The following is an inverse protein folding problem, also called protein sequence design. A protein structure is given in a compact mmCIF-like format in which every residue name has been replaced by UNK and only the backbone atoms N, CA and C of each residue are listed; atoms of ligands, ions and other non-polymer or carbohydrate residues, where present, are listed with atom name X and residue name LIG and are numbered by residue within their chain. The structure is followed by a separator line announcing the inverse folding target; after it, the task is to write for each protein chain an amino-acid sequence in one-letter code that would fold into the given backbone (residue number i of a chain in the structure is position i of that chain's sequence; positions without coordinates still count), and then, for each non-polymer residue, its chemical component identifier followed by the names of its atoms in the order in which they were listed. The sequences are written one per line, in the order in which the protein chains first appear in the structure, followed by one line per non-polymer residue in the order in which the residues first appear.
data_IF_581969140339
#
_entry.id   IF_581969140339
#
_cell.length_a   1.000
_cell.length_b   1.000
_cell.length_c   1.000
_cell.angle_alpha   90.00
_cell.angle_beta   90.00
_cell.angle_gamma   90.00
#
_symmetry.space_group_name_H-M   'P 1'
#
loop_
_entity.id
_entity.type
_entity.pdbx_description
1 polymer ?
#
# COMPACT_ATOMS: atom_id res chain seq x y z
N UNK A 1 -29.54 0.43 91.20
CA UNK A 1 -28.54 0.40 90.41
C UNK A 1 -28.52 -0.66 89.67
N UNK A 2 -28.48 -0.16 88.13
CA UNK A 2 -28.95 -1.24 87.20
C UNK A 2 -27.83 -0.97 85.98
N UNK A 3 -26.87 -2.29 86.06
CA UNK A 3 -25.47 -1.37 84.92
C UNK A 3 -25.97 -2.22 83.57
N UNK A 4 -25.81 -1.59 82.72
CA UNK A 4 -25.97 -1.89 81.16
C UNK A 4 -24.62 -2.58 80.81
N UNK A 5 -24.65 -3.72 80.33
CA UNK A 5 -24.30 -4.58 79.38
C UNK A 5 -24.15 -4.49 77.69
N UNK A 6 -23.48 -3.77 77.64
CA UNK A 6 -23.23 -3.58 76.24
C UNK A 6 -22.67 -4.60 75.40
N UNK A 7 -23.13 -5.56 74.72
CA UNK A 7 -23.18 -6.89 73.88
C UNK A 7 -22.30 -5.81 72.37
N UNK A 8 -21.28 -6.08 72.03
CA UNK A 8 -20.76 -5.83 70.85
C UNK A 8 -20.53 -6.76 69.75
N UNK A 9 -21.40 -7.02 69.09
CA UNK A 9 -21.10 -7.40 67.79
C UNK A 9 -20.48 -7.09 66.84
N UNK A 10 -19.02 -7.41 66.71
CA UNK A 10 -18.04 -7.55 65.32
C UNK A 10 -18.38 -8.49 64.29
N UNK A 11 -19.27 -7.55 63.18
CA UNK A 11 -19.72 -8.59 62.09
C UNK A 11 -18.25 -8.45 61.28
N UNK A 12 -17.20 -9.28 60.90
CA UNK A 12 -16.71 -9.69 60.23
C UNK A 12 -16.79 -9.99 58.90
N UNK A 13 -17.48 -9.32 57.91
CA UNK A 13 -17.69 -9.54 56.60
C UNK A 13 -16.43 -9.43 56.02
N UNK A 14 -16.03 -11.05 55.35
CA UNK A 14 -15.30 -11.55 54.51
C UNK A 14 -15.49 -11.03 53.00
N UNK A 15 -14.90 -10.04 52.35
CA UNK A 15 -14.91 -9.55 50.96
C UNK A 15 -14.47 -10.59 50.39
N UNK A 16 -14.45 -11.19 49.89
CA UNK A 16 -13.68 -12.24 48.44
C UNK A 16 -13.83 -11.49 47.69
N UNK A 17 -12.37 -10.20 47.05
CA UNK A 17 -12.41 -9.70 45.81
C UNK A 17 -11.82 -10.80 45.23
N UNK A 18 -12.98 -11.36 44.19
CA UNK A 18 -12.31 -12.36 43.73
C UNK A 18 -12.05 -11.24 41.91
N UNK A 19 -10.68 -11.12 41.87
CA UNK A 19 -10.16 -10.12 41.21
C UNK A 19 -9.83 -11.56 39.46
N UNK A 20 -10.93 -10.33 39.08
CA UNK A 20 -11.32 -11.26 37.48
C UNK A 20 -9.76 -10.79 36.78
N UNK A 21 -8.90 -11.00 36.05
CA UNK A 21 -7.85 -10.95 35.70
C UNK A 21 -8.31 -10.61 34.07
N UNK A 22 -8.95 -9.94 33.84
CA UNK A 22 -9.03 -9.50 32.12
C UNK A 22 -7.77 -9.84 31.56
N UNK A 23 -7.35 -11.22 30.99
CA UNK A 23 -5.94 -11.00 29.97
C UNK A 23 -6.30 -10.19 28.89
N UNK A 24 -6.88 -9.26 28.72
CA UNK A 24 -6.63 -8.32 27.30
C UNK A 24 -5.14 -9.21 26.40
N UNK A 25 -5.99 -9.89 25.29
CA UNK A 25 -4.61 -10.28 24.46
C UNK A 25 -4.73 -9.15 23.47
N UNK A 26 -4.27 -8.76 23.64
CA UNK A 26 -2.76 -7.69 22.80
C UNK A 26 -3.12 -8.50 21.45
N UNK A 27 -3.49 -8.97 20.17
CA UNK A 27 -3.52 -9.19 18.79
C UNK A 27 -2.67 -7.78 18.68
N UNK A 28 -1.58 -8.23 18.86
CA UNK A 28 -0.72 -7.60 17.76
C UNK A 28 -0.47 -7.98 16.71
N UNK A 29 -1.51 -6.74 15.46
CA UNK A 29 -1.23 -7.76 14.02
C UNK A 29 0.39 -6.77 14.10
N UNK A 30 1.42 -7.41 13.21
CA UNK A 30 2.66 -7.41 12.56
C UNK A 30 2.23 -5.87 12.23
N UNK A 31 3.22 -5.20 12.42
CA UNK A 31 3.20 -3.46 11.79
C UNK A 31 3.50 -3.51 10.38
N UNK A 32 2.69 -2.57 9.05
CA UNK A 32 3.08 -2.87 8.06
C UNK A 32 4.30 -2.52 7.95
N UNK A 33 5.33 -2.88 7.59
CA UNK A 33 6.76 -2.89 7.28
C UNK A 33 7.06 -2.25 5.39
N UNK A 34 7.73 -1.01 5.81
CA UNK A 34 8.66 -0.52 4.57
C UNK A 34 10.07 -1.18 4.69
N UNK A 35 9.31 -1.23 3.20
CA UNK A 35 11.04 -2.06 2.19
C UNK A 35 11.25 -0.71 1.07
N UNK A 36 13.24 -0.69 1.51
CA UNK A 36 13.47 -0.08 -0.13
C UNK A 36 13.87 -1.16 -1.19
N UNK A 37 13.90 -0.48 -2.54
CA UNK A 37 14.61 -1.74 -3.75
C UNK A 37 14.89 -0.56 -4.62
N UNK A 38 16.19 -0.07 -5.07
CA UNK A 38 16.66 0.43 -6.16
C UNK A 38 15.87 0.14 -7.80
N UNK A 39 15.69 1.05 -8.28
CA UNK A 39 15.42 0.74 -9.59
C UNK A 39 15.60 1.69 -10.31
N UNK A 40 16.20 1.80 -11.63
CA UNK A 40 16.74 2.54 -12.45
C UNK A 40 18.14 3.33 -11.44
N UNK A 41 18.64 2.96 -10.43
CA UNK A 41 19.16 4.01 -9.92
C UNK A 41 18.70 4.69 -9.10
N UNK A 42 17.19 5.11 -8.96
CA UNK A 42 16.30 5.64 -7.58
C UNK A 42 16.24 4.14 -7.04
N UNK A 43 16.51 5.08 -5.33
CA UNK A 43 15.41 4.18 -4.07
C UNK A 43 14.20 4.32 -4.32
N UNK A 44 13.17 3.62 -4.10
CA UNK A 44 11.89 3.21 -4.35
C UNK A 44 11.38 2.22 -2.72
N UNK A 45 10.48 3.12 -2.71
CA UNK A 45 9.65 2.26 -1.13
C UNK A 45 8.37 1.32 -1.68
N UNK A 46 7.98 0.38 -0.66
CA UNK A 46 6.91 -0.13 -0.40
C UNK A 46 6.30 -0.52 0.85
N UNK A 47 4.68 -0.40 0.89
CA UNK A 47 4.44 -1.19 2.63
C UNK A 47 4.06 -2.61 1.78
N UNK A 48 4.84 -3.47 2.89
CA UNK A 48 4.70 -5.26 3.07
C UNK A 48 3.54 -5.11 4.10
N UNK A 49 2.58 -5.79 3.96
CA UNK A 49 1.59 -6.74 5.23
C UNK A 49 1.43 -8.01 4.89
N UNK A 50 2.00 -8.84 6.25
CA UNK A 50 1.89 -9.87 6.23
C UNK A 50 1.33 -10.72 7.28
N UNK A 51 -0.51 -11.40 7.50
CA UNK A 51 -0.83 -11.83 8.07
C UNK A 51 -0.13 -12.59 9.58
N UNK A 52 -0.15 -12.26 10.88
CA UNK A 52 0.49 -12.87 11.85
C UNK A 52 0.33 -14.09 11.53
N UNK A 53 -1.03 -15.06 11.46
CA UNK A 53 -1.11 -16.25 11.18
C UNK A 53 -1.41 -16.57 9.64
N UNK A 54 -0.56 -16.31 9.03
CA UNK A 54 -0.29 -16.69 7.51
C UNK A 54 0.76 -17.76 7.68
N UNK A 55 0.44 -19.08 6.94
CA UNK A 55 1.39 -20.12 6.91
C UNK A 55 2.10 -20.08 5.48
N UNK A 56 2.77 -19.31 5.85
CA UNK A 56 4.69 -18.97 5.04
C UNK A 56 4.75 -20.09 3.84
N UNK A 57 5.05 -21.12 4.77
CA UNK A 57 5.65 -22.18 3.95
C UNK A 57 4.92 -23.14 2.95
N UNK A 58 3.28 -22.88 2.83
CA UNK A 58 2.46 -23.26 1.64
C UNK A 58 2.36 -21.90 0.12
N UNK A 59 1.93 -22.69 -0.03
CA UNK A 59 1.39 -21.22 -1.79
C UNK A 59 0.83 -20.08 -0.84
N UNK A 60 0.88 -18.94 -1.20
CA UNK A 60 -0.27 -17.83 -0.77
C UNK A 60 -0.43 -17.09 -2.19
N UNK A 61 -1.54 -16.26 -2.27
CA UNK A 61 -1.81 -14.96 -2.65
C UNK A 61 -1.06 -13.95 -2.49
N UNK A 62 -0.70 -13.47 -3.48
CA UNK A 62 -0.14 -11.40 -3.81
C UNK A 62 -1.44 -10.76 -4.31
N UNK A 63 -1.65 -9.48 -2.76
CA UNK A 63 -2.32 -8.19 -3.22
C UNK A 63 -1.58 -7.21 -3.66
N UNK A 64 -1.10 -6.20 -4.59
CA UNK A 64 -1.01 -5.27 -5.11
C UNK A 64 -2.14 -4.36 -5.04
N UNK A 65 -1.92 -2.93 -4.18
CA UNK A 65 -2.64 -1.97 -3.88
C UNK A 65 -1.96 -0.36 -4.64
N UNK A 66 -2.57 -0.21 -5.76
CA UNK A 66 -1.69 1.25 -6.33
C UNK A 66 -2.59 2.42 -5.91
N UNK A 67 -2.17 2.96 -5.09
CA UNK A 67 -2.82 4.73 -4.70
C UNK A 67 -3.31 5.45 -6.23
N UNK A 68 -4.05 6.25 -6.50
CA UNK A 68 -4.00 7.13 -7.06
C UNK A 68 -3.47 8.58 -7.02
N UNK A 69 -3.35 9.76 -8.11
CA UNK A 69 -3.03 10.42 -7.60
C UNK A 69 -2.72 11.44 -6.44
N UNK A 70 -1.49 12.28 -6.03
CA UNK A 70 -1.44 12.75 -4.54
C UNK A 70 -1.37 11.75 -3.56
N UNK A 71 -2.22 10.76 -3.89
CA UNK A 71 -2.29 9.39 -3.10
C UNK A 71 -0.99 8.26 -2.41
N UNK A 72 -1.07 8.23 -1.29
CA UNK A 72 0.31 7.42 -1.00
C UNK A 72 0.02 5.58 -0.47
N UNK A 73 1.17 5.19 -0.25
CA UNK A 73 1.07 3.40 -0.09
C UNK A 73 -0.04 3.56 1.19
N UNK A 74 0.46 4.11 2.95
CA UNK A 74 -0.24 3.89 3.54
C UNK A 74 -1.56 4.11 3.57
N UNK A 75 -1.91 5.27 2.61
CA UNK A 75 -3.09 5.71 2.55
C UNK A 75 -4.05 5.10 1.56
N UNK A 76 -3.68 4.42 0.63
CA UNK A 76 -5.07 3.35 -0.09
C UNK A 76 -4.61 2.58 0.77
N UNK A 77 -3.82 1.55 1.72
CA UNK A 77 -4.25 0.21 2.40
C UNK A 77 -5.75 0.80 3.14
N UNK A 78 -6.20 2.13 3.80
CA UNK A 78 -6.88 2.60 4.25
C UNK A 78 -8.17 3.13 3.53
N UNK A 79 -8.07 2.57 2.47
CA UNK A 79 -9.34 3.50 1.43
C UNK A 79 -10.72 2.30 1.42
N UNK A 80 -10.33 1.30 2.30
CA UNK A 80 -11.62 0.42 2.70
C UNK A 80 -11.96 0.26 3.90
N UNK A 81 -13.40 0.42 4.34
CA UNK A 81 -14.00 -0.01 5.69
C UNK A 81 -13.16 -0.84 6.87
N UNK A 82 -12.57 -0.81 7.15
CA UNK A 82 -11.32 -1.66 8.10
C UNK A 82 -10.00 -2.00 7.45
N UNK A 83 -9.61 -1.19 6.18
CA UNK A 83 -8.44 -1.42 5.40
C UNK A 83 -8.11 -2.95 4.68
N UNK A 84 -7.63 -2.72 3.94
CA UNK A 84 -7.00 -3.88 3.03
C UNK A 84 -6.02 -4.87 4.14
N UNK A 85 -5.37 -4.22 5.46
CA UNK A 85 -4.92 -5.33 6.01
C UNK A 85 -5.95 -6.16 6.58
N UNK A 86 -7.05 -5.74 7.04
CA UNK A 86 -8.22 -6.38 7.57
C UNK A 86 -8.76 -7.69 6.51
N UNK A 87 -8.31 -7.43 5.44
CA UNK A 87 -8.80 -8.61 4.35
C UNK A 87 -7.74 -9.56 3.93
N UNK A 88 -6.51 -8.36 4.23
CA UNK A 88 -5.47 -9.93 4.58
C UNK A 88 -5.18 -10.76 5.26
N UNK A 89 -5.54 -10.70 6.52
CA UNK A 89 -5.67 -11.25 7.66
C UNK A 89 -7.07 -12.27 7.36
N UNK A 90 -8.42 -12.06 7.42
CA UNK A 90 -9.39 -12.41 6.84
C UNK A 90 -9.33 -13.98 5.79
N UNK A 91 -8.61 -13.24 5.02
CA UNK A 91 -8.39 -14.23 3.52
C UNK A 91 -6.92 -14.72 3.33
N UNK A 92 -6.15 -14.41 4.30
CA UNK A 92 -4.82 -15.10 4.46
C UNK A 92 -4.03 -14.74 3.14
N UNK A 93 -3.66 -13.54 2.80
CA UNK A 93 -2.87 -13.05 1.55
C UNK A 93 -1.58 -12.26 2.16
N UNK A 94 -0.69 -11.91 0.96
CA UNK A 94 0.28 -10.64 1.71
C UNK A 94 -0.32 -9.68 0.92
N UNK A 95 -0.33 -9.25 1.36
CA UNK A 95 -0.60 -7.21 0.69
C UNK A 95 0.45 -6.10 0.68
N UNK A 96 0.62 -5.91 -0.56
CA UNK A 96 1.99 -5.02 -0.71
C UNK A 96 1.45 -3.64 -1.13
N UNK A 97 2.09 -2.71 -1.27
CA UNK A 97 1.78 -1.11 -1.23
C UNK A 97 2.83 -0.48 -2.18
N UNK A 98 3.09 -0.37 -2.90
CA UNK A 98 3.70 0.29 -3.78
C UNK A 98 3.96 1.76 -3.62
N UNK A 99 4.51 2.54 -3.54
CA UNK A 99 4.62 4.37 -3.43
C UNK A 99 5.13 4.57 -4.46
N UNK A 100 4.39 5.59 -5.02
CA UNK A 100 4.26 6.52 -6.64
C UNK A 100 5.79 7.57 -6.12
N UNK A 101 6.67 7.68 -6.93
CA UNK A 101 7.67 8.54 -6.67
C UNK A 101 7.00 9.93 -6.38
N UNK A 102 7.60 10.97 -5.59
CA UNK A 102 7.15 12.46 -5.09
C UNK A 102 7.98 13.25 -6.18
N UNK A 103 7.42 14.52 -6.72
CA UNK A 103 7.76 15.54 -7.06
C UNK A 103 6.75 16.50 -6.61
N UNK A 104 7.22 17.57 -7.42
CA UNK A 104 6.76 19.20 -7.08
C UNK A 104 5.71 19.43 -7.84
N UNK A 105 4.15 19.71 -7.64
CA UNK A 105 3.46 19.81 -8.89
C UNK A 105 3.52 21.62 -8.68
N UNK A 106 3.59 21.60 -10.23
CA UNK A 106 3.78 23.04 -10.86
C UNK A 106 2.62 23.40 -10.20
N UNK A 107 1.04 23.61 -10.61
CA UNK A 107 -0.21 23.40 -10.43
C UNK A 107 -0.50 24.06 -8.95
N UNK A 108 0.30 23.48 -8.10
CA UNK A 108 -0.19 23.85 -6.70
C UNK A 108 1.12 24.43 -5.70
N UNK A 109 0.72 26.09 -6.44
CA UNK A 109 2.27 26.52 -5.51
C UNK A 109 3.55 25.44 -4.76
N UNK A 110 4.60 26.41 -5.35
CA UNK A 110 6.09 25.37 -5.25
C UNK A 110 6.15 24.44 -4.05
N UNK A 111 5.37 24.43 -2.85
CA UNK A 111 5.26 23.76 -1.76
C UNK A 111 5.07 22.17 -1.39
N UNK A 112 4.03 21.75 -2.65
CA UNK A 112 3.14 20.73 -2.38
C UNK A 112 3.90 19.39 -3.35
N UNK A 113 4.23 18.72 -2.07
CA UNK A 113 4.67 17.25 -3.09
C UNK A 113 3.72 16.19 -2.89
N UNK A 114 3.24 16.36 -4.49
CA UNK A 114 2.61 14.78 -4.65
C UNK A 114 3.44 13.83 -5.25
N UNK A 115 2.37 13.10 -5.18
CA UNK A 115 3.00 11.24 -5.61
C UNK A 115 2.12 11.06 -6.84
N UNK A 116 2.78 9.84 -7.55
CA UNK A 116 1.75 9.39 -9.34
C UNK A 116 2.66 8.27 -9.42
N UNK A 117 1.82 7.77 -10.55
CA UNK A 117 2.57 6.88 -11.42
C UNK A 117 2.66 6.98 -12.86
N UNK A 118 3.44 6.81 -13.62
CA UNK A 118 3.69 6.83 -14.86
C UNK A 118 2.84 5.11 -15.77
N UNK A 119 1.08 6.00 -15.78
CA UNK A 119 0.40 5.30 -16.22
C UNK A 119 0.33 5.03 -17.55
N UNK A 120 1.31 5.79 -18.62
CA UNK A 120 1.33 5.65 -19.50
C UNK A 120 0.33 6.90 -20.58
N UNK A 121 -1.10 7.19 -19.44
CA UNK A 121 -2.35 8.02 -20.03
C UNK A 121 -1.79 9.38 -20.34
N UNK A 122 -1.16 9.97 -19.85
CA UNK A 122 -0.22 11.33 -19.95
C UNK A 122 0.49 11.18 -21.03
N UNK A 123 1.33 10.36 -21.10
CA UNK A 123 2.80 10.69 -22.21
C UNK A 123 2.29 9.89 -23.59
N UNK A 124 2.73 10.77 -24.48
CA UNK A 124 3.15 10.21 -25.91
C UNK A 124 3.91 9.38 -25.75
N UNK A 125 4.32 7.87 -25.37
CA UNK A 125 5.51 7.33 -25.37
C UNK A 125 5.44 6.64 -26.60
N UNK A 126 6.52 6.58 -26.66
CA UNK A 126 7.42 5.49 -27.46
C UNK A 126 8.06 4.11 -26.67
N UNK A 127 7.23 2.95 -26.57
CA UNK A 127 7.62 2.28 -26.55
C UNK A 127 8.13 0.73 -27.23
N UNK A 128 8.77 -0.14 -26.28
CA UNK A 128 9.09 -0.54 -25.50
C UNK A 128 10.53 -0.20 -24.40
N UNK A 129 11.22 0.63 -24.89
CA UNK A 129 12.36 1.25 -24.69
C UNK A 129 12.22 2.73 -24.96
N UNK A 130 11.62 3.77 -25.36
CA UNK A 130 11.59 5.05 -25.70
C UNK A 130 11.43 5.91 -24.26
N UNK A 131 11.18 7.12 -24.75
CA UNK A 131 10.61 8.46 -24.25
C UNK A 131 9.59 7.81 -23.41
N UNK A 132 9.59 7.61 -21.82
CA UNK A 132 8.54 7.92 -20.86
C UNK A 132 7.36 8.78 -21.18
N UNK A 133 7.74 10.34 -21.59
CA UNK A 133 7.46 11.42 -21.25
C UNK A 133 6.73 11.90 -22.30
N UNK A 134 5.76 12.95 -23.31
CA UNK A 134 5.55 13.22 -24.18
C UNK A 134 6.79 14.24 -24.30
N UNK A 135 6.87 15.19 -25.84
CA UNK A 135 7.64 15.92 -26.02
C UNK A 135 7.00 17.59 -25.28
N UNK A 136 5.59 17.21 -25.84
CA UNK A 136 5.10 18.42 -25.00
C UNK A 136 4.55 18.44 -23.28
N UNK A 137 4.99 17.38 -22.76
CA UNK A 137 4.35 17.02 -21.62
C UNK A 137 4.57 17.73 -20.61
N UNK A 138 4.34 18.68 -19.46
CA UNK A 138 4.58 19.12 -18.03
C UNK A 138 5.84 18.63 -17.83
N UNK A 139 7.24 19.45 -17.97
CA UNK A 139 8.43 19.02 -16.82
C UNK A 139 7.87 19.33 -15.83
N UNK A 140 8.37 18.68 -14.06
CA UNK A 140 7.97 18.49 -13.44
C UNK A 140 9.95 19.06 -12.70
N UNK A 141 10.61 20.01 -12.75
CA UNK A 141 11.98 20.57 -12.75
C UNK A 141 12.68 19.55 -11.70
N UNK A 142 11.93 19.26 -10.68
CA UNK A 142 12.91 18.80 -9.27
C UNK A 142 12.80 17.18 -9.88
N UNK A 143 11.99 16.53 -10.80
CA UNK A 143 11.94 15.20 -11.16
C UNK A 143 13.29 14.82 -12.22
N UNK A 144 14.32 14.03 -11.56
CA UNK A 144 15.56 13.77 -12.59
C UNK A 144 15.47 13.28 -13.86
N UNK A 145 14.12 12.07 -13.78
CA UNK A 145 13.55 11.29 -15.38
C UNK A 145 12.88 12.25 -16.12
N UNK A 146 12.32 13.45 -15.69
CA UNK A 146 11.15 14.24 -16.29
C UNK A 146 12.63 15.31 -17.47
N UNK A 147 13.28 15.07 -18.03
CA UNK A 147 13.92 16.24 -18.90
C UNK A 147 13.98 17.03 -19.98
N UNK A 148 14.11 17.91 -19.90
CA UNK A 148 13.83 19.18 -21.27
C UNK A 148 13.52 18.62 -22.41
N UNK A 149 12.03 18.65 -22.55
CA UNK A 149 11.03 18.60 -23.42
C UNK A 149 10.51 16.94 -23.44
N UNK A 150 9.99 17.14 -22.38
CA UNK A 150 8.97 16.31 -21.92
C UNK A 150 8.02 16.59 -21.64
N UNK A 151 6.82 16.46 -21.23
CA UNK A 151 5.50 16.58 -20.39
C UNK A 151 4.74 15.45 -19.84
N UNK A 152 4.94 16.03 -18.58
CA UNK A 152 4.13 14.27 -18.00
C UNK A 152 2.71 15.35 -16.88
N UNK A 153 2.09 15.36 -17.64
CA UNK A 153 1.04 15.76 -17.00
C UNK A 153 0.66 15.81 -15.13
N UNK A 154 -0.20 14.69 -15.32
CA UNK A 154 -0.04 13.79 -13.91
C UNK A 154 0.95 12.90 -13.83
N UNK A 155 1.56 12.68 -14.65
CA UNK A 155 2.75 10.88 -14.44
C UNK A 155 3.73 11.69 -14.07
N UNK A 156 4.66 10.38 -13.08
CA UNK A 156 6.15 10.30 -12.77
C UNK A 156 6.58 9.69 -14.38
N UNK A 157 7.72 10.32 -14.45
CA UNK A 157 8.59 9.87 -15.44
C UNK A 157 9.57 8.38 -15.34
N UNK A 158 9.43 7.89 -14.58
CA UNK A 158 9.82 6.86 -13.68
C UNK A 158 9.31 5.52 -15.22
N UNK A 159 10.19 4.36 -15.27
CA UNK A 159 9.52 3.21 -15.31
C UNK A 159 9.05 2.65 -13.70
N UNK A 160 7.77 2.89 -13.63
CA UNK A 160 6.73 2.40 -12.83
C UNK A 160 6.60 1.17 -12.96
N UNK A 161 6.37 0.60 -14.71
CA UNK A 161 5.92 -0.69 -14.70
C UNK A 161 6.98 -1.76 -14.33
N UNK A 162 8.19 -1.04 -14.32
CA UNK A 162 9.47 -2.29 -14.38
C UNK A 162 9.83 -2.07 -12.50
N UNK A 163 9.58 -1.06 -11.75
CA UNK A 163 9.79 -1.13 -10.70
C UNK A 163 7.99 -2.21 -9.65
N UNK A 164 7.45 -2.05 -10.43
CA UNK A 164 6.44 -2.91 -9.93
C UNK A 164 6.16 -4.67 -10.25
N UNK A 165 6.63 -4.85 -11.16
CA UNK A 165 7.49 -6.17 -11.45
C UNK A 165 8.43 -6.58 -10.93
N UNK A 166 9.35 -5.61 -10.26
CA UNK A 166 10.63 -5.83 -9.68
C UNK A 166 10.58 -6.18 -8.04
N UNK A 167 9.19 -5.45 -8.05
CA UNK A 167 8.28 -5.82 -6.02
C UNK A 167 8.13 -7.44 -6.40
N UNK A 168 7.33 -7.73 -7.57
CA UNK A 168 6.87 -8.79 -7.99
C UNK A 168 7.69 -9.93 -7.74
N UNK A 169 8.79 -9.78 -8.29
CA UNK A 169 9.62 -10.42 -8.17
C UNK A 169 10.27 -10.83 -7.15
N UNK A 170 10.36 -9.81 -6.39
CA UNK A 170 11.37 -10.05 -4.99
C UNK A 170 10.07 -10.78 -3.92
N UNK A 171 9.21 -10.80 -4.36
CA UNK A 171 7.90 -11.65 -3.27
C UNK A 171 7.94 -13.01 -3.30
N UNK A 172 8.33 -13.31 -5.22
CA UNK A 172 8.17 -14.09 -5.26
C UNK A 172 9.60 -14.94 -4.89
N UNK A 173 10.57 -14.39 -5.17
CA UNK A 173 12.06 -14.83 -4.20
C UNK A 173 11.26 -15.18 -2.51
N UNK A 174 10.75 -14.21 -2.43
CA UNK A 174 11.10 -14.78 -0.79
C UNK A 174 9.70 -15.57 -0.51
N UNK A 175 8.58 -15.74 -1.59
CA UNK A 175 7.59 -16.68 -1.03
C UNK A 175 7.18 -17.51 -1.97
N UNK A 176 6.11 -18.59 -1.68
CA UNK A 176 5.58 -19.61 -2.74
C UNK A 176 4.56 -18.54 -3.15
N UNK A 177 4.44 -18.03 -4.18
CA UNK A 177 3.32 -16.94 -4.80
C UNK A 177 2.52 -17.45 -5.42
N UNK A 178 1.38 -17.96 -5.16
CA UNK A 178 0.24 -18.94 -5.92
C UNK A 178 -0.36 -17.94 -7.35
N UNK A 179 -1.56 -16.81 -6.76
CA UNK A 179 -1.92 -15.95 -7.83
C UNK A 179 -1.44 -14.78 -7.35
N UNK A 180 -1.45 -13.83 -7.97
CA UNK A 180 -1.29 -12.18 -7.90
C UNK A 180 -2.47 -11.63 -8.55
N UNK A 181 -3.28 -10.91 -7.08
CA UNK A 181 -4.19 -9.90 -7.43
C UNK A 181 -3.44 -8.27 -7.60
N UNK A 182 -4.28 -6.87 -8.52
CA UNK A 182 -3.37 -6.14 -8.86
C UNK A 182 -4.86 -5.04 -8.71
N UNK A 183 -4.88 -4.30 -7.82
CA UNK A 183 -6.05 -3.05 -7.54
C UNK A 183 -5.51 -1.85 -7.70
N UNK A 184 -5.92 -0.97 -8.37
CA UNK A 184 -5.21 0.29 -8.73
C UNK A 184 -6.73 1.32 -8.64
N UNK A 185 -6.34 2.62 -8.20
CA UNK A 185 -7.74 3.70 -8.08
C UNK A 185 -7.12 5.05 -8.78
N UNK A 186 -8.26 5.38 -9.83
CA UNK A 186 -7.62 6.90 -10.64
C UNK A 186 -5.91 6.60 -11.06
N UNK A 187 -5.67 6.91 -10.76
CA UNK A 187 -3.82 7.25 -11.61
C UNK A 187 -3.63 5.51 -10.98
N UNK A 188 -3.46 5.22 -10.19
CA UNK A 188 -3.00 3.90 -9.79
C UNK A 188 -3.73 3.05 -10.79
N UNK A 189 -5.33 3.03 -11.15
CA UNK A 189 -6.36 1.97 -11.72
C UNK A 189 -5.48 2.28 -13.32
N UNK A 190 -5.23 3.20 -13.71
CA UNK A 190 -4.98 3.47 -15.12
C UNK A 190 -3.10 2.39 -14.89
N UNK A 191 -2.78 2.49 -13.84
CA UNK A 191 -1.30 1.96 -13.78
C UNK A 191 -1.28 0.58 -13.95
N UNK A 192 -2.40 0.12 -13.19
CA UNK A 192 -3.22 -1.42 -13.01
C UNK A 192 -3.42 -2.00 -14.69
N UNK A 193 -3.72 -1.18 -15.02
CA UNK A 193 -4.20 -1.48 -16.30
C UNK A 193 -2.79 -1.82 -17.41
N UNK A 194 -2.14 -0.60 -17.37
CA UNK A 194 -1.18 -0.87 -18.12
C UNK A 194 -0.09 -1.87 -17.90
N UNK A 195 -0.03 -2.25 -16.68
CA UNK A 195 0.63 -3.88 -16.05
C UNK A 195 0.08 -4.69 -16.53
N UNK A 196 -1.59 -5.00 -16.94
CA UNK A 196 -1.87 -6.27 -17.28
C UNK A 196 -1.84 -6.19 -18.69
N UNK A 197 -1.74 -5.08 -19.47
CA UNK A 197 -1.41 -5.03 -20.97
C UNK A 197 0.20 -5.37 -20.77
N UNK A 198 0.92 -4.99 -19.96
CA UNK A 198 2.37 -5.10 -20.96
C UNK A 198 2.67 -6.58 -19.77
N UNK A 199 1.82 -7.21 -18.87
CA UNK A 199 2.37 -8.66 -18.22
C UNK A 199 1.35 -9.23 -18.03
N UNK A 200 0.37 -9.71 -19.24
CA UNK A 200 -0.80 -10.43 -19.04
C UNK A 200 -0.87 -11.56 -18.21
N UNK A 201 -0.02 -12.48 -18.42
CA UNK A 201 0.41 -13.58 -17.85
C UNK A 201 0.92 -13.90 -16.10
N UNK A 202 0.92 -12.91 -16.15
CA UNK A 202 0.98 -11.92 -14.29
C UNK A 202 0.04 -12.39 -13.58
N UNK A 203 -0.96 -11.69 -13.61
CA UNK A 203 -1.90 -11.29 -12.95
C UNK A 203 -3.48 -12.35 -13.09
N UNK A 204 -3.83 -13.07 -11.90
CA UNK A 204 -5.01 -13.70 -11.78
C UNK A 204 -6.53 -13.06 -12.04
N UNK A 205 -6.00 -11.57 -11.60
CA UNK A 205 -6.61 -10.70 -11.71
C UNK A 205 -6.64 -9.16 -11.34
N UNK A 206 -7.08 -8.68 -12.24
CA UNK A 206 -6.52 -6.96 -12.06
C UNK A 206 -8.15 -6.32 -12.23
N UNK A 207 -7.96 -5.07 -11.04
CA UNK A 207 -8.94 -4.39 -10.79
C UNK A 207 -8.89 -2.84 -10.93
N UNK A 208 -9.23 -2.11 -11.99
CA UNK A 208 -9.16 -0.98 -12.47
C UNK A 208 -10.10 0.07 -11.74
N UNK A 209 -10.25 0.83 -10.89
CA UNK A 209 -11.41 1.46 -10.02
C UNK A 209 -11.23 2.84 -10.34
N UNK A 210 -11.96 3.47 -11.37
CA UNK A 210 -12.09 4.99 -11.44
C UNK A 210 -10.95 5.21 -12.68
N UNK A 211 -10.32 4.73 -12.69
CA UNK A 211 -9.35 5.06 -14.14
C UNK A 211 -9.80 4.84 -15.32
N UNK A 212 -9.36 5.71 -16.26
CA UNK A 212 -9.23 5.82 -17.56
C UNK A 212 -9.01 4.97 -18.19
N UNK A 213 -9.79 4.50 -19.20
CA UNK A 213 -9.28 3.05 -20.35
C UNK A 213 -8.30 4.04 -20.97
N UNK A 214 -7.21 3.20 -20.81
CA UNK A 214 -6.16 3.67 -21.50
C UNK A 214 -6.72 2.74 -23.49
N UNK A 215 -6.16 3.45 -24.44
CA UNK A 215 -6.75 3.32 -25.78
C UNK A 215 -4.96 2.44 -26.31
#
# INVERSE_FOLDING_TARGET
MIKDSKINLTFHRKINFLTLFFLSIFISSEPMTEYEIVHESIPRTYLKYIPIDINLKNEVDLFIGLHGYTGTASGFEKQTTGGFNASADKYQFIAIYPQGLYFNSIENDSSSFVSSWNDLAGSKTKTPNGEICAIDADIYPQYPNCNAGGRCAWTSCSDDLGFIKKIIDRAKEDHKIRDIYLLGMSNGGMMAQAMACKYPSIFKGVVNVVGMQQK
#
